data_IF_575737677959
#
_entry.id   IF_575737677959
#
_cell.length_a   1.000
_cell.length_b   1.000
_cell.length_c   1.000
_cell.angle_alpha   90.00
_cell.angle_beta   90.00
_cell.angle_gamma   90.00
#
_symmetry.space_group_name_H-M   'P 1'
#
loop_
_entity.id
_entity.type
_entity.pdbx_description
1 polymer ?
#
# COMPACT_ATOMS: atom_id res chain seq x y z
N UNK A 1 -21.40 8.78 -0.97
CA UNK A 1 -20.83 9.55 -0.61
C UNK A 1 -19.50 9.69 -1.50
N UNK A 2 -19.61 10.68 -2.39
CA UNK A 2 -18.66 11.37 -3.17
C UNK A 2 -17.51 11.33 -2.24
N UNK A 3 -16.43 10.81 -2.43
CA UNK A 3 -14.93 11.17 -1.86
C UNK A 3 -14.72 12.26 -2.42
N UNK A 4 -15.12 13.83 -2.05
CA UNK A 4 -13.61 14.75 -2.81
C UNK A 4 -12.34 14.76 -2.17
N UNK A 5 -11.46 14.35 -3.30
CA UNK A 5 -9.91 14.25 -3.31
C UNK A 5 -9.78 15.57 -3.14
N UNK A 6 -9.39 15.76 -1.67
CA UNK A 6 -8.37 17.02 -1.43
C UNK A 6 -7.13 16.71 -2.51
N UNK A 7 -6.66 17.26 -3.53
CA UNK A 7 -5.56 17.29 -4.03
C UNK A 7 -4.92 18.75 -3.67
N UNK A 8 -4.04 17.84 -2.57
CA UNK A 8 -2.53 18.84 -1.97
C UNK A 8 -1.99 18.89 -3.10
N UNK A 9 -1.97 20.23 -3.65
CA UNK A 9 -1.30 20.59 -4.83
C UNK A 9 -0.19 21.26 -3.68
N UNK A 10 1.35 20.39 -3.77
CA UNK A 10 2.89 21.04 -3.18
C UNK A 10 2.22 21.67 -3.85
N UNK A 11 3.74 22.91 -3.17
CA UNK A 11 3.69 24.14 -4.01
C UNK A 11 4.99 23.84 -4.25
N UNK A 12 5.34 23.27 -5.50
CA UNK A 12 6.82 23.37 -5.53
C UNK A 12 8.07 24.46 -5.74
N UNK A 13 8.54 24.65 -4.78
CA UNK A 13 9.14 25.43 -4.49
C UNK A 13 10.59 25.48 -5.06
N UNK A 14 9.80 26.32 -6.44
CA UNK A 14 11.00 27.08 -7.70
C UNK A 14 11.92 27.71 -6.87
N UNK A 15 13.23 26.72 -6.56
CA UNK A 15 14.90 27.81 -6.02
C UNK A 15 15.07 28.34 -7.49
N UNK A 16 14.32 29.33 -7.38
CA UNK A 16 14.99 30.47 -8.80
C UNK A 16 16.37 31.38 -8.01
N UNK A 17 17.57 30.95 -8.47
CA UNK A 17 18.26 31.66 -8.36
C UNK A 17 18.13 33.41 -8.69
N UNK A 18 18.01 34.01 -7.53
CA UNK A 18 18.00 35.85 -7.74
C UNK A 18 19.45 35.76 -9.01
N UNK A 19 19.42 36.53 -10.00
CA UNK A 19 19.87 37.70 -10.97
C UNK A 19 18.66 38.56 -11.45
N UNK A 20 19.40 39.41 -11.09
CA UNK A 20 18.27 40.83 -11.07
C UNK A 20 17.99 40.92 -12.70
N UNK A 21 16.62 41.14 -13.40
CA UNK A 21 16.05 41.86 -13.87
C UNK A 21 14.82 42.28 -14.06
N UNK A 22 14.10 43.52 -13.55
CA UNK A 22 13.05 43.87 -13.61
C UNK A 22 12.31 44.13 -15.40
N UNK A 23 11.25 42.77 -15.22
CA UNK A 23 10.14 43.44 -16.38
C UNK A 23 8.86 42.75 -15.90
N UNK A 24 7.78 43.98 -16.24
CA UNK A 24 6.48 43.39 -16.14
C UNK A 24 5.57 42.30 -15.89
N UNK A 25 4.76 42.84 -15.10
CA UNK A 25 2.91 42.37 -15.03
C UNK A 25 2.60 41.80 -16.54
N UNK A 26 1.70 40.19 -16.68
CA UNK A 26 1.21 39.92 -17.70
C UNK A 26 0.49 38.79 -17.33
N UNK A 27 -0.70 39.29 -17.22
CA UNK A 27 -1.74 38.19 -17.03
C UNK A 27 -1.97 37.69 -18.11
N UNK A 28 -1.98 36.03 -17.96
CA UNK A 28 -2.28 35.39 -19.33
C UNK A 28 -3.62 34.54 -18.66
N UNK A 29 -5.25 34.76 -19.14
CA UNK A 29 -6.16 34.01 -18.72
C UNK A 29 -6.26 32.83 -20.39
N UNK A 30 -6.04 31.57 -19.95
CA UNK A 30 -6.33 30.44 -20.81
C UNK A 30 -7.18 29.62 -19.97
N UNK A 31 -8.50 29.39 -20.29
CA UNK A 31 -9.60 28.94 -21.06
C UNK A 31 -9.72 27.70 -21.23
N UNK A 32 -10.75 27.13 -20.28
CA UNK A 32 -11.63 25.30 -21.04
C UNK A 32 -11.20 24.82 -22.10
N UNK A 33 -10.25 23.61 -21.17
CA UNK A 33 -10.30 22.59 -21.72
C UNK A 33 -11.38 21.37 -21.29
N UNK A 34 -12.93 20.83 -21.94
CA UNK A 34 -13.77 19.83 -21.48
C UNK A 34 -13.09 18.97 -22.20
N UNK A 35 -12.34 17.54 -21.81
CA UNK A 35 -12.22 16.32 -22.47
C UNK A 35 -12.77 15.72 -21.70
N UNK A 36 -14.03 14.75 -22.25
CA UNK A 36 -14.48 13.66 -21.77
C UNK A 36 -14.25 12.74 -22.49
N UNK A 37 -13.47 11.53 -22.00
CA UNK A 37 -13.50 9.87 -22.65
C UNK A 37 -13.77 9.13 -21.72
N UNK A 38 -15.14 8.97 -21.71
CA UNK A 38 -15.80 7.04 -21.99
C UNK A 38 -15.23 6.44 -22.73
N UNK A 39 -14.72 5.15 -22.30
CA UNK A 39 -14.24 3.94 -22.94
C UNK A 39 -14.37 2.37 -22.33
N UNK A 40 -15.63 2.40 -22.56
CA UNK A 40 -16.12 0.63 -22.19
C UNK A 40 -15.47 -0.08 -22.77
N UNK A 41 -14.87 -1.34 -22.62
CA UNK A 41 -14.66 -2.44 -23.01
C UNK A 41 -14.61 -3.45 -22.28
N UNK A 42 -15.20 -4.52 -21.90
CA UNK A 42 -15.16 -5.86 -21.64
C UNK A 42 -14.82 -6.86 -22.63
N UNK A 43 -14.41 -7.83 -22.52
CA UNK A 43 -14.11 -9.07 -23.09
C UNK A 43 -13.15 -10.23 -22.33
N UNK A 44 -13.38 -11.18 -21.70
CA UNK A 44 -14.00 -12.08 -22.11
C UNK A 44 -13.68 -13.04 -22.95
N UNK A 45 -12.50 -13.83 -22.78
CA UNK A 45 -11.71 -14.99 -23.19
C UNK A 45 -11.81 -16.01 -22.41
N UNK A 46 -12.53 -17.02 -22.31
CA UNK A 46 -12.02 -18.21 -22.47
C UNK A 46 -11.45 -19.11 -23.10
N UNK A 47 -10.21 -19.41 -23.34
CA UNK A 47 -9.91 -20.56 -24.42
C UNK A 47 -8.73 -21.65 -23.59
N UNK A 48 -9.13 -22.34 -23.47
CA UNK A 48 -9.03 -23.59 -23.94
C UNK A 48 -7.50 -24.10 -24.21
N UNK A 49 -8.25 -25.79 -23.86
CA UNK A 49 -6.98 -26.77 -23.71
C UNK A 49 -5.69 -27.01 -25.28
N UNK A 50 -4.59 -27.00 -24.51
CA UNK A 50 -3.55 -27.30 -25.31
C UNK A 50 -2.72 -28.51 -24.74
N UNK A 51 -3.17 -29.50 -24.57
CA UNK A 51 -2.41 -31.13 -24.55
C UNK A 51 -1.72 -31.03 -25.88
N UNK A 52 -0.16 -30.83 -25.68
CA UNK A 52 0.41 -31.02 -26.90
C UNK A 52 1.97 -31.30 -25.56
N UNK A 53 2.77 -32.49 -25.45
CA UNK A 53 3.28 -33.08 -26.05
C UNK A 53 4.67 -33.00 -26.52
N UNK A 54 5.90 -33.70 -25.26
CA UNK A 54 7.12 -33.42 -25.32
C UNK A 54 7.95 -34.44 -24.78
N UNK A 55 8.00 -35.34 -25.63
CA UNK A 55 8.94 -36.58 -25.31
C UNK A 55 10.38 -36.26 -24.85
N UNK A 56 11.07 -37.15 -24.25
CA UNK A 56 12.14 -38.17 -24.84
C UNK A 56 13.54 -37.20 -23.55
N UNK A 57 14.29 -37.21 -22.84
CA UNK A 57 15.39 -37.45 -22.29
C UNK A 57 15.99 -38.54 -21.55
N UNK A 58 16.01 -40.06 -21.79
CA UNK A 58 17.34 -40.53 -20.75
C UNK A 58 18.80 -39.35 -20.31
N UNK A 59 18.80 -40.03 -19.07
CA UNK A 59 19.84 -39.85 -18.53
C UNK A 59 19.94 -40.58 -16.91
N UNK A 60 20.87 -41.51 -17.59
CA UNK A 60 21.68 -42.67 -16.61
C UNK A 60 22.18 -41.98 -15.49
N UNK A 61 21.61 -43.28 -14.67
CA UNK A 61 22.34 -43.34 -13.57
C UNK A 61 23.44 -43.25 -12.84
N UNK A 62 23.17 -42.79 -11.58
CA UNK A 62 24.06 -43.59 -10.29
C UNK A 62 23.39 -43.32 -8.98
N UNK A 63 23.02 -43.90 -8.01
CA UNK A 63 23.61 -44.67 -7.56
C UNK A 63 23.21 -45.07 -6.10
N UNK A 64 22.70 -46.19 -5.18
CA UNK A 64 22.90 -46.17 -3.73
C UNK A 64 22.00 -47.11 -3.06
N UNK A 65 21.75 -48.18 -3.21
CA UNK A 65 21.88 -49.32 -2.19
C UNK A 65 20.92 -49.24 -1.24
N UNK A 66 20.49 -50.38 -0.54
CA UNK A 66 19.70 -50.78 0.43
C UNK A 66 18.92 -50.46 0.91
N UNK A 67 17.79 -51.28 1.42
CA UNK A 67 17.46 -52.64 1.54
C UNK A 67 16.45 -53.20 2.49
N UNK A 68 15.85 -54.57 2.31
CA UNK A 68 15.13 -54.51 3.22
C UNK A 68 13.81 -55.51 2.33
N UNK A 69 14.01 -56.59 1.82
CA UNK A 69 12.54 -57.64 1.53
C UNK A 69 11.80 -57.96 2.20
N UNK A 70 10.34 -58.40 1.80
CA UNK A 70 10.06 -59.47 2.31
C UNK A 70 8.33 -59.45 1.74
N UNK A 71 8.41 -60.39 0.94
CA UNK A 71 7.91 -61.51 0.44
C UNK A 71 6.59 -61.20 1.08
N UNK A 72 5.49 -61.36 0.20
CA UNK A 72 4.21 -62.21 0.35
C UNK A 72 3.32 -62.50 -1.25
N UNK A 73 3.71 -63.49 -1.46
CA UNK A 73 2.23 -63.68 -2.69
C UNK A 73 0.92 -63.38 -1.98
N UNK A 74 -0.10 -63.57 -3.15
CA UNK A 74 0.08 -64.63 -4.21
C UNK A 74 -1.99 -63.92 -4.69
N UNK A 75 -1.61 -63.84 -5.89
CA UNK A 75 -2.54 -63.86 -6.88
C UNK A 75 -3.94 -64.35 -6.34
N UNK A 76 -5.05 -63.34 -7.03
CA UNK A 76 -6.67 -64.16 -7.30
C UNK A 76 -7.27 -62.93 -8.12
N UNK A 77 -7.46 -63.43 -9.54
CA UNK A 77 -8.29 -62.68 -9.95
C UNK A 77 -9.79 -62.55 -9.74
N UNK A 78 -10.37 -60.89 -10.50
CA UNK A 78 -11.70 -60.95 -11.30
C UNK A 78 -12.97 -61.59 -11.42
N UNK A 79 -14.04 -62.09 -10.53
CA UNK A 79 -15.25 -61.85 -11.52
C UNK A 79 -16.06 -61.60 -10.87
N UNK A 80 -16.95 -60.81 -10.86
CA UNK A 80 -18.08 -60.96 -11.71
C UNK A 80 -19.63 -61.37 -11.12
N UNK A 81 -20.59 -60.41 -11.32
CA UNK A 81 -21.91 -61.09 -10.46
C UNK A 81 -22.93 -60.00 -10.38
N UNK A 82 -23.79 -59.62 -10.99
CA UNK A 82 -24.28 -58.72 -10.90
C UNK A 82 -26.01 -59.48 -10.06
N UNK A 83 -27.32 -58.69 -10.04
CA UNK A 83 -28.21 -57.95 -9.54
C UNK A 83 -28.89 -59.65 -9.04
N UNK A 84 -29.78 -59.28 -8.37
CA UNK A 84 -31.44 -59.60 -7.86
C UNK A 84 -32.34 -58.57 -7.05
N UNK A 85 -32.91 -57.75 -7.68
CA UNK A 85 -34.19 -56.85 -6.87
C UNK A 85 -34.74 -57.76 -6.20
N UNK A 86 -35.40 -57.51 -5.08
CA UNK A 86 -36.46 -57.77 -4.52
C UNK A 86 -37.32 -57.51 -3.38
N UNK A 87 -37.64 -56.20 -3.39
CA UNK A 87 -39.14 -55.86 -2.47
C UNK A 87 -40.46 -55.73 -3.08
N UNK A 88 -41.64 -56.46 -2.23
CA UNK A 88 -42.42 -55.22 -1.39
C UNK A 88 -42.74 -55.58 -0.01
N UNK A 89 -42.98 -54.83 0.66
CA UNK A 89 -43.32 -54.89 2.22
C UNK A 89 -44.81 -55.19 2.49
N UNK A 90 -45.95 -55.14 3.38
CA UNK A 90 -45.37 -54.92 4.84
C UNK A 90 -46.55 -55.25 5.58
N UNK A 91 -45.92 -55.49 7.27
CA UNK A 91 -47.01 -55.76 8.22
C UNK A 91 -46.74 -54.67 9.34
N UNK A 92 -47.96 -54.39 9.69
CA UNK A 92 -48.44 -53.29 10.65
C UNK A 92 -48.31 -53.86 12.24
N UNK A 93 -47.18 -52.98 12.78
CA UNK A 93 -48.32 -53.44 14.25
C UNK A 93 -47.97 -52.10 14.92
N UNK A 94 -49.08 -51.66 15.28
CA UNK A 94 -49.40 -50.74 15.86
C UNK A 94 -48.74 -50.41 17.75
N UNK A 95 -47.69 -49.56 17.87
CA UNK A 95 -47.87 -49.27 19.36
C UNK A 95 -48.24 -47.88 19.91
N UNK A 96 -48.69 -47.63 20.80
CA UNK A 96 -49.60 -46.46 21.77
C UNK A 96 -48.13 -45.35 22.00
N UNK A 97 -48.77 -44.39 21.97
CA UNK A 97 -47.42 -42.94 22.18
C UNK A 97 -47.31 -42.96 23.92
N UNK A 98 -45.98 -42.89 23.90
CA UNK A 98 -45.82 -42.63 25.18
C UNK A 98 -45.33 -41.03 24.99
N UNK A 99 -46.02 -40.24 26.11
CA UNK A 99 -46.09 -39.18 26.07
C UNK A 99 -44.27 -38.69 26.91
N UNK A 100 -43.49 -37.89 26.28
CA UNK A 100 -42.20 -37.60 26.56
C UNK A 100 -42.90 -36.11 27.11
N UNK A 101 -42.18 -35.76 28.41
CA UNK A 101 -42.27 -34.23 28.74
C UNK A 101 -40.73 -33.41 27.89
N UNK A 102 -41.24 -32.20 27.97
CA UNK A 102 -40.15 -31.86 27.51
C UNK A 102 -39.13 -31.47 27.87
N UNK A 103 -37.65 -32.12 27.81
CA UNK A 103 -36.48 -31.95 28.64
C UNK A 103 -36.12 -30.25 28.03
N UNK A 104 -36.09 -29.49 29.16
CA UNK A 104 -35.64 -27.96 28.94
C UNK A 104 -34.26 -28.42 28.58
N UNK A 105 -34.39 -27.30 27.26
CA UNK A 105 -32.86 -27.68 26.42
C UNK A 105 -31.84 -26.26 27.06
N UNK A 106 -31.14 -26.56 28.11
CA UNK A 106 -30.11 -25.60 28.35
C UNK A 106 -28.82 -25.97 27.46
N UNK A 107 -28.97 -24.79 26.42
CA UNK A 107 -27.68 -24.47 25.43
C UNK A 107 -26.67 -24.52 26.22
N UNK A 108 -25.54 -25.79 25.89
CA UNK A 108 -24.06 -26.09 26.46
C UNK A 108 -23.66 -24.54 25.83
N UNK A 109 -23.09 -23.81 27.06
CA UNK A 109 -22.40 -22.69 26.77
C UNK A 109 -21.15 -22.97 25.71
N UNK A 110 -21.49 -22.60 24.96
CA UNK A 110 -20.33 -22.57 23.65
C UNK A 110 -18.98 -22.20 24.51
N UNK A 111 -18.10 -23.36 24.28
CA UNK A 111 -16.92 -23.11 24.61
C UNK A 111 -16.34 -22.12 23.11
N UNK A 112 -15.22 -21.02 24.03
CA UNK A 112 -14.82 -19.68 22.97
C UNK A 112 -14.26 -20.66 22.05
N UNK A 113 -14.06 -20.53 20.87
CA UNK A 113 -13.47 -21.11 19.99
C UNK A 113 -12.10 -20.52 19.71
N UNK A 114 -11.29 -21.31 19.56
CA UNK A 114 -10.11 -20.85 19.57
C UNK A 114 -9.52 -19.44 17.97
N UNK A 115 -8.62 -18.67 18.10
CA UNK A 115 -8.62 -17.66 17.29
C UNK A 115 -8.96 -18.11 16.49
N UNK A 116 -7.73 -18.87 16.17
CA UNK A 116 -7.19 -18.99 14.95
C UNK A 116 -7.74 -20.50 14.08
N UNK A 117 -9.50 -21.05 14.73
CA UNK A 117 -10.39 -21.42 14.24
C UNK A 117 -11.19 -20.39 13.74
N UNK A 118 -11.50 -19.33 14.23
CA UNK A 118 -12.06 -17.99 13.76
C UNK A 118 -11.66 -17.36 12.48
N UNK A 119 -10.20 -16.79 12.51
CA UNK A 119 -9.34 -16.50 11.65
C UNK A 119 -8.88 -17.64 10.78
N UNK A 120 -9.40 -18.93 10.72
CA UNK A 120 -8.92 -19.77 9.56
C UNK A 120 -8.80 -19.27 8.18
N UNK A 121 -9.76 -18.83 8.20
CA UNK A 121 -10.08 -18.10 6.61
C UNK A 121 -8.92 -17.50 6.02
N UNK A 122 -7.78 -16.58 6.81
CA UNK A 122 -7.18 -15.73 6.76
C UNK A 122 -5.79 -16.44 6.91
N UNK A 123 -5.25 -17.81 6.82
CA UNK A 123 -4.37 -18.43 6.66
C UNK A 123 -3.28 -17.61 5.37
N UNK A 124 -3.87 -16.92 4.76
CA UNK A 124 -3.20 -16.35 3.75
C UNK A 124 -2.62 -15.17 3.78
N UNK A 125 -2.80 -14.89 5.38
CA UNK A 125 -2.06 -13.36 5.83
C UNK A 125 -0.69 -13.83 6.22
N UNK A 126 -0.22 -15.18 6.53
CA UNK A 126 0.97 -15.52 7.23
C UNK A 126 2.36 -15.90 5.77
N UNK A 127 1.09 -15.39 4.13
CA UNK A 127 2.29 -15.38 3.42
C UNK A 127 3.07 -14.16 3.00
N UNK A 128 4.13 -14.05 2.29
CA UNK A 128 4.98 -12.90 2.19
C UNK A 128 4.25 -12.03 1.75
N UNK A 129 4.63 -10.39 2.19
CA UNK A 129 4.36 -9.14 1.11
C UNK A 129 4.32 -9.93 -0.22
N UNK A 130 4.96 -10.00 -1.10
CA UNK A 130 5.04 -9.99 -2.63
C UNK A 130 3.66 -11.36 -3.10
N UNK A 131 3.68 -12.32 -2.27
CA UNK A 131 2.58 -13.43 -1.87
C UNK A 131 1.43 -12.68 -1.51
N UNK A 132 1.40 -11.88 -0.74
CA UNK A 132 -0.04 -10.72 -0.31
C UNK A 132 -0.58 -10.05 -1.90
N UNK A 133 0.65 -9.43 -2.09
CA UNK A 133 0.05 -7.69 -3.03
C UNK A 133 -0.37 -8.28 -4.47
N UNK A 134 0.43 -9.97 -4.87
CA UNK A 134 0.21 -10.49 -6.29
C UNK A 134 -0.97 -11.36 -6.02
N UNK A 135 -2.24 -11.39 -4.75
CA UNK A 135 -2.93 -12.49 -5.17
C UNK A 135 -4.41 -12.13 -5.36
N UNK A 136 -5.04 -12.60 -6.63
CA UNK A 136 -6.32 -13.10 -6.55
C UNK A 136 -7.18 -13.46 -5.72
N UNK A 137 -7.26 -14.05 -4.28
CA UNK A 137 -7.62 -14.19 -3.32
C UNK A 137 -8.87 -12.67 -2.96
N UNK A 138 -10.15 -13.09 -3.46
CA UNK A 138 -11.25 -12.06 -2.68
C UNK A 138 -10.87 -12.02 -1.45
N UNK A 139 -10.65 -12.94 -0.25
CA UNK A 139 -10.24 -12.25 1.07
C UNK A 139 -9.40 -11.61 1.38
N UNK A 140 -8.47 -11.41 0.38
CA UNK A 140 -6.92 -10.55 0.60
C UNK A 140 -7.20 -8.75 -0.12
N UNK A 141 -8.09 -9.10 -0.57
CA UNK A 141 -8.05 -7.28 -1.27
C UNK A 141 -8.39 -6.25 -0.08
N UNK A 142 -9.15 -6.55 0.51
CA UNK A 142 -8.66 -4.88 1.87
C UNK A 142 -8.22 -5.30 2.25
N UNK A 143 -7.45 -6.23 2.64
CA UNK A 143 -6.10 -5.94 3.36
C UNK A 143 -5.01 -5.58 2.33
N UNK A 144 -4.86 -5.56 1.08
CA UNK A 144 -3.83 -5.34 0.14
C UNK A 144 -3.74 -3.69 0.34
N UNK A 145 -5.51 -3.31 0.26
CA UNK A 145 -6.05 -1.62 0.12
C UNK A 145 -5.32 -1.32 1.31
N UNK A 146 -5.64 -1.65 2.72
CA UNK A 146 -5.31 -1.01 3.87
C UNK A 146 -3.56 -1.14 3.57
N UNK A 147 -3.16 -2.02 3.48
CA UNK A 147 -1.87 -1.72 3.41
C UNK A 147 -1.04 -0.85 2.49
N UNK A 148 -1.78 -1.01 1.31
CA UNK A 148 -1.30 0.43 0.56
C UNK A 148 -1.80 1.81 1.27
N UNK A 149 -2.81 2.17 1.49
CA UNK A 149 -2.86 3.40 2.36
C UNK A 149 -2.13 3.42 3.44
N UNK A 150 -2.22 2.32 4.43
CA UNK A 150 -0.55 2.64 5.57
C UNK A 150 0.25 3.34 5.34
N UNK A 151 1.12 2.60 3.91
CA UNK A 151 2.13 3.15 2.85
C UNK A 151 1.99 4.23 2.64
N UNK A 152 1.07 5.14 2.11
CA UNK A 152 0.72 6.51 2.22
C UNK A 152 0.31 7.11 3.15
N UNK A 153 0.00 6.79 4.13
CA UNK A 153 -0.16 7.52 5.63
C UNK A 153 1.52 7.62 6.34
N UNK A 154 2.28 6.95 6.21
CA UNK A 154 3.63 6.43 6.59
C UNK A 154 4.20 7.84 5.80
N UNK A 155 4.21 8.11 4.79
CA UNK A 155 5.16 8.84 3.68
C UNK A 155 4.44 10.24 3.99
N UNK A 156 2.66 10.48 3.79
CA UNK A 156 2.23 11.95 4.80
C UNK A 156 3.02 12.15 6.23
N UNK A 157 3.45 10.91 6.75
CA UNK A 157 4.05 11.07 8.32
C UNK A 157 5.14 11.70 8.48
N UNK A 158 5.98 11.27 7.36
CA UNK A 158 7.35 12.44 7.43
C UNK A 158 7.65 13.48 6.31
N UNK A 159 6.38 13.62 6.04
CA UNK A 159 5.91 15.10 5.71
C UNK A 159 5.68 15.82 6.50
N UNK A 160 4.96 15.75 7.21
CA UNK A 160 4.80 16.64 8.46
C UNK A 160 5.71 16.49 9.12
N UNK A 161 7.05 15.85 9.17
CA UNK A 161 7.91 15.57 10.49
C UNK A 161 9.20 16.94 9.96
N UNK A 162 9.05 17.01 8.29
CA UNK A 162 9.88 17.63 7.78
C UNK A 162 9.37 19.04 7.46
N UNK A 163 8.13 19.10 7.87
CA UNK A 163 7.26 20.88 7.64
C UNK A 163 7.75 21.08 9.62
N UNK A 164 7.74 19.84 10.14
CA UNK A 164 8.08 20.39 11.64
C UNK A 164 9.62 21.18 11.58
N UNK A 165 10.47 19.91 11.37
CA UNK A 165 11.71 20.61 10.99
C UNK A 165 11.92 22.00 10.44
N UNK A 166 11.07 21.98 9.16
CA UNK A 166 11.55 23.51 8.28
C UNK A 166 11.03 24.58 9.16
N UNK A 167 9.71 24.69 10.18
CA UNK A 167 9.11 25.69 10.62
C UNK A 167 10.13 25.76 12.05
N UNK A 168 10.97 24.76 12.76
CA UNK A 168 11.84 25.15 13.92
C UNK A 168 13.48 26.12 12.94
N UNK A 169 13.46 25.79 11.65
CA UNK A 169 14.67 26.33 11.46
C UNK A 169 13.96 28.01 10.93
N UNK A 170 12.71 28.21 10.63
CA UNK A 170 12.28 29.51 10.41
C UNK A 170 12.40 30.24 11.60
N UNK A 171 12.22 29.35 12.57
CA UNK A 171 12.30 29.96 14.10
C UNK A 171 13.06 31.07 14.56
N UNK A 172 14.42 30.09 14.00
CA UNK A 172 15.91 30.56 14.62
C UNK A 172 15.91 32.31 13.85
N UNK A 173 15.22 32.67 12.90
CA UNK A 173 15.07 33.83 12.34
C UNK A 173 15.60 35.09 13.76
N UNK A 174 16.29 35.68 13.82
CA UNK A 174 16.44 37.09 15.00
C UNK A 174 16.22 38.00 14.13
N UNK A 175 14.88 38.64 15.28
CA UNK A 175 15.20 40.19 14.95
C UNK A 175 15.91 41.07 14.91
N UNK A 176 16.31 41.60 14.02
CA UNK A 176 17.24 42.79 13.92
C UNK A 176 17.38 43.88 14.92
N UNK A 177 18.73 44.49 15.53
CA UNK A 177 18.87 45.17 16.59
C UNK A 177 19.23 46.44 15.53
N UNK A 178 18.17 47.60 16.29
CA UNK A 178 18.08 48.50 15.93
C UNK A 178 19.76 49.45 16.01
N UNK A 179 20.00 50.32 14.74
CA UNK A 179 21.37 50.68 15.22
C UNK A 179 21.90 51.91 16.53
N UNK A 180 22.84 52.11 17.47
CA UNK A 180 22.90 52.78 18.32
C UNK A 180 23.28 53.87 17.92
N UNK A 181 22.38 55.68 17.95
CA UNK A 181 22.59 56.41 17.50
C UNK A 181 24.29 57.18 17.47
N UNK A 182 25.10 56.58 18.90
CA UNK A 182 25.95 57.06 19.80
C UNK A 182 26.93 56.43 19.07
N UNK A 183 26.87 55.04 18.42
CA UNK A 183 27.93 54.29 17.54
C UNK A 183 28.42 55.14 16.21
N UNK A 184 27.61 56.03 15.77
CA UNK A 184 28.13 56.66 14.64
C UNK A 184 28.85 57.98 14.47
N UNK A 185 30.20 57.83 13.30
CA UNK A 185 31.02 59.69 13.55
C UNK A 185 29.57 60.67 12.83
N UNK A 186 28.79 60.22 12.09
CA UNK A 186 28.06 61.43 11.38
C UNK A 186 26.63 61.12 11.09
N UNK A 187 25.95 61.96 10.59
CA UNK A 187 24.45 61.65 10.57
C UNK A 187 24.17 61.15 8.94
N UNK A 188 25.23 60.93 7.98
CA UNK A 188 25.17 59.93 6.89
C UNK A 188 24.85 58.82 7.45
N UNK A 189 26.42 58.41 7.93
CA UNK A 189 26.59 57.12 8.22
C UNK A 189 25.07 56.20 9.05
N UNK A 190 24.53 56.82 10.11
CA UNK A 190 23.29 56.65 10.70
C UNK A 190 22.19 56.36 10.09
N UNK A 191 21.78 57.27 9.16
CA UNK A 191 21.05 56.96 8.37
C UNK A 191 20.85 56.05 7.07
N UNK A 192 21.67 55.77 6.92
CA UNK A 192 22.59 54.50 6.16
C UNK A 192 22.17 53.16 7.00
N UNK A 193 22.38 53.44 8.05
CA UNK A 193 22.53 52.26 8.83
C UNK A 193 21.00 51.75 9.41
N UNK A 194 20.55 52.92 9.61
CA UNK A 194 18.58 53.06 9.38
C UNK A 194 18.18 52.54 8.37
N UNK A 195 18.12 52.96 7.53
CA UNK A 195 17.68 52.21 6.38
C UNK A 195 18.47 50.93 6.00
N UNK A 196 19.17 50.20 6.08
CA UNK A 196 19.31 48.76 6.63
C UNK A 196 18.56 48.11 7.56
N UNK A 197 18.71 49.01 8.63
CA UNK A 197 17.80 47.96 9.91
C UNK A 197 16.42 47.83 9.13
N UNK A 198 15.37 49.07 8.25
CA UNK A 198 14.39 48.73 8.12
C UNK A 198 14.10 47.71 7.23
N UNK A 199 14.86 47.53 6.10
CA UNK A 199 15.18 46.53 5.61
C UNK A 199 15.06 45.12 6.04
N UNK A 200 16.27 45.33 6.95
CA UNK A 200 16.37 43.52 7.46
C UNK A 200 15.18 43.27 8.73
N UNK A 201 14.20 44.41 8.59
CA UNK A 201 13.39 44.51 10.00
C UNK A 201 12.29 43.86 9.20
N UNK A 202 12.03 44.49 7.84
CA UNK A 202 10.80 43.55 6.84
C UNK A 202 10.98 42.48 6.33
N UNK A 203 11.90 42.13 6.05
CA UNK A 203 12.34 41.17 5.92
C UNK A 203 12.04 39.64 7.09
N UNK A 204 12.27 40.25 8.69
CA UNK A 204 11.88 39.83 9.55
C UNK A 204 10.40 39.38 9.60
N UNK A 205 9.95 40.75 9.27
CA UNK A 205 8.67 40.33 9.43
C UNK A 205 7.47 39.59 8.13
N UNK A 206 8.11 39.52 7.01
CA UNK A 206 7.98 38.90 6.38
C UNK A 206 8.17 37.12 6.35
N UNK A 207 9.27 36.97 7.15
CA UNK A 207 9.71 35.34 7.92
C UNK A 207 8.72 35.30 8.94
N UNK A 208 8.04 36.14 10.22
CA UNK A 208 6.86 35.58 10.53
C UNK A 208 6.02 35.61 10.20
N UNK A 209 5.42 36.37 9.26
CA UNK A 209 4.21 36.14 8.18
C UNK A 209 4.37 34.65 7.49
N UNK A 210 5.98 33.98 7.39
CA UNK A 210 5.73 32.45 6.91
C UNK A 210 5.73 31.52 7.87
N UNK A 211 6.43 31.88 8.65
CA UNK A 211 5.86 31.20 9.97
C UNK A 211 4.42 30.97 10.34
N UNK A 212 3.89 31.70 10.66
CA UNK A 212 2.14 31.63 11.47
C UNK A 212 1.33 31.04 9.67
N UNK A 213 1.93 31.23 8.74
CA UNK A 213 1.23 30.75 6.89
C UNK A 213 1.44 28.65 7.08
N UNK A 214 2.87 28.70 7.48
CA UNK A 214 3.32 27.36 7.83
C UNK A 214 2.66 26.23 9.04
N UNK A 215 3.04 27.55 10.12
CA UNK A 215 2.01 26.64 11.35
C UNK A 215 0.47 26.12 10.89
N UNK A 216 -0.07 26.78 10.67
CA UNK A 216 -1.55 26.65 10.14
C UNK A 216 -1.33 25.67 9.32
N UNK A 217 -0.26 25.70 7.96
CA UNK A 217 -0.33 24.60 7.62
C UNK A 217 -0.45 23.49 7.97
N UNK A 218 0.55 23.12 9.34
CA UNK A 218 1.06 22.27 9.89
C UNK A 218 0.01 21.45 10.56
N UNK A 219 -0.71 22.47 10.96
CA UNK A 219 -1.92 21.70 11.93
C UNK A 219 -3.15 21.35 11.13
N UNK A 220 -3.38 21.51 10.19
CA UNK A 220 -4.08 21.10 9.20
C UNK A 220 -3.38 20.08 8.68
N UNK A 221 -2.35 19.90 8.46
CA UNK A 221 -1.79 18.24 8.14
C UNK A 221 -1.97 17.69 9.05
N UNK A 222 -1.56 17.44 10.37
CA UNK A 222 -1.54 17.05 11.58
C UNK A 222 -3.18 16.49 11.70
N UNK A 223 -4.33 17.60 11.31
CA UNK A 223 -5.70 17.31 11.73
C UNK A 223 -6.06 15.84 10.59
N UNK A 224 -5.41 16.24 9.46
CA UNK A 224 -6.26 15.49 8.30
C UNK A 224 -5.48 14.16 8.27
N UNK A 225 -4.28 13.95 9.27
CA UNK A 225 -3.24 12.53 9.58
C UNK A 225 -3.96 12.30 10.59
N UNK A 226 -4.49 12.84 11.60
CA UNK A 226 -5.72 12.19 12.50
C UNK A 226 -7.03 11.18 12.37
N UNK A 227 -7.55 12.15 11.24
CA UNK A 227 -8.73 11.56 10.84
C UNK A 227 -8.52 10.33 9.41
N UNK A 228 -7.17 10.85 8.74
CA UNK A 228 -6.69 9.23 8.03
C UNK A 228 -6.56 7.93 8.97
N UNK A 229 -6.09 8.19 10.21
CA UNK A 229 -5.50 7.21 10.85
C UNK A 229 -6.84 6.25 11.72
N UNK A 230 -7.80 6.96 11.60
CA UNK A 230 -9.59 6.40 12.47
C UNK A 230 -9.68 5.64 11.05
N UNK A 231 -9.72 6.61 9.46
CA UNK A 231 -10.41 5.56 8.47
C UNK A 231 -9.51 4.58 8.47
N UNK A 232 -8.48 4.43 8.28
CA UNK A 232 -7.23 2.96 8.00
C UNK A 232 -7.44 1.92 9.45
N UNK A 233 -7.90 2.65 10.53
CA UNK A 233 -8.82 1.57 11.83
C UNK A 233 -9.73 1.07 11.08
N UNK A 234 -10.87 1.84 10.79
CA UNK A 234 -11.95 1.39 10.67
C UNK A 234 -11.99 0.24 9.20
N UNK A 235 -10.86 0.73 7.93
CA UNK A 235 -10.61 -0.16 6.71
C UNK A 235 -10.37 -1.68 7.68
N UNK A 236 -9.31 -1.62 7.89
CA UNK A 236 -8.72 -2.98 8.67
C UNK A 236 -9.70 -3.58 9.18
N UNK A 237 -10.63 -3.16 9.74
CA UNK A 237 -12.12 -3.55 10.54
C UNK A 237 -12.95 -4.34 9.44
N UNK A 238 -13.22 -3.22 8.56
CA UNK A 238 -13.31 -3.73 6.85
C UNK A 238 -12.89 -5.00 6.34
N UNK A 239 -11.65 -4.58 6.46
CA UNK A 239 -11.25 -5.75 5.89
C UNK A 239 -11.20 -7.21 6.15
N UNK A 240 -10.88 -6.99 7.62
CA UNK A 240 -11.02 -8.51 8.19
C UNK A 240 -12.86 -9.00 8.11
N UNK A 241 -13.73 -8.47 8.61
CA UNK A 241 -15.13 -8.49 7.94
C UNK A 241 -15.34 -9.08 6.70
N UNK A 242 -14.76 -8.42 5.43
CA UNK A 242 -14.71 -8.86 4.16
C UNK A 242 -13.95 -10.14 4.05
N UNK A 243 -12.63 -10.40 4.66
CA UNK A 243 -12.05 -11.52 4.46
C UNK A 243 -12.74 -13.30 5.07
N UNK A 244 -13.49 -12.60 5.91
CA UNK A 244 -14.35 -13.64 6.89
C UNK A 244 -15.32 -13.90 6.30
N UNK A 245 -16.49 -13.04 5.58
CA UNK A 245 -17.02 -12.92 4.65
C UNK A 245 -16.85 -13.95 2.83
N UNK A 246 -15.93 -13.56 2.48
CA UNK A 246 -15.62 -13.94 1.17
C UNK A 246 -15.44 -15.53 1.29
N UNK A 247 -15.30 -16.28 2.38
CA UNK A 247 -15.44 -18.03 2.74
C UNK A 247 -16.38 -18.28 2.46
N UNK A 248 -17.92 -17.56 2.76
CA UNK A 248 -19.40 -18.18 1.94
C UNK A 248 -19.86 -19.23 3.32
N UNK A 249 -19.49 -19.25 4.66
CA UNK A 249 -19.78 -20.01 5.38
C UNK A 249 -20.58 -19.42 6.55
N UNK A 250 -20.21 -18.02 7.03
CA UNK A 250 -21.08 -17.35 7.53
C UNK A 250 -21.26 -16.09 7.15
N UNK A 251 -22.58 -14.93 7.84
CA UNK A 251 -21.91 -13.33 8.00
C UNK A 251 -21.64 -13.13 9.28
N UNK A 252 -20.70 -12.37 8.89
CA UNK A 252 -19.64 -11.91 10.01
C UNK A 252 -20.35 -10.53 9.95
N UNK A 253 -20.35 -9.65 11.07
CA UNK A 253 -20.30 -8.17 10.95
C UNK A 253 -19.33 -7.41 11.88
N UNK A 254 -19.51 -6.48 12.14
CA UNK A 254 -18.29 -5.68 12.49
C UNK A 254 -18.32 -5.58 13.90
N UNK A 255 -18.98 -6.07 14.53
CA UNK A 255 -19.42 -6.52 16.38
C UNK A 255 -19.05 -7.48 16.24
N UNK A 256 -19.02 -8.44 15.72
CA UNK A 256 -18.26 -9.65 15.83
C UNK A 256 -16.42 -10.04 15.68
N UNK A 257 -16.23 -8.67 15.14
CA UNK A 257 -14.65 -8.54 15.12
C UNK A 257 -14.31 -7.76 16.91
N UNK A 258 -14.11 -8.88 17.10
CA UNK A 258 -13.57 -9.08 18.56
C UNK A 258 -12.04 -8.42 18.82
N UNK A 259 -11.79 -7.90 19.45
CA UNK A 259 -10.67 -7.15 20.12
C UNK A 259 -9.16 -7.96 19.32
N UNK A 260 -9.34 -9.48 20.09
CA UNK A 260 -8.00 -9.88 20.33
C UNK A 260 -7.89 -10.79 18.46
N UNK A 261 -8.98 -10.78 17.90
CA UNK A 261 -8.68 -10.61 16.48
C UNK A 261 -8.06 -9.25 15.71
N UNK A 262 -8.23 -8.01 16.23
CA UNK A 262 -7.82 -7.30 15.55
C UNK A 262 -6.63 -7.13 16.39
N UNK A 263 -5.96 -7.32 17.72
CA UNK A 263 -4.77 -7.23 17.91
C UNK A 263 -3.61 -8.82 16.48
N UNK A 264 -4.35 -9.87 16.49
CA UNK A 264 -3.81 -10.91 15.74
C UNK A 264 -3.52 -10.01 14.63
N UNK A 265 -4.44 -10.01 13.63
CA UNK A 265 -4.38 -9.21 12.26
C UNK A 265 -3.14 -8.08 12.55
N UNK A 266 -3.13 -6.96 13.23
CA UNK A 266 -2.81 -6.30 13.29
C UNK A 266 -1.16 -6.46 13.29
N UNK A 267 -0.90 -7.93 14.12
CA UNK A 267 0.27 -7.83 14.36
C UNK A 267 1.07 -8.46 13.24
N UNK A 268 0.06 -9.80 12.38
CA UNK A 268 0.39 -9.86 11.18
C UNK A 268 0.93 -8.54 9.95
N UNK A 269 -0.17 -7.62 9.78
CA UNK A 269 0.12 -6.05 9.09
C UNK A 269 1.36 -5.62 9.72
N UNK A 270 1.97 -5.29 11.03
CA UNK A 270 3.36 -4.96 11.10
C UNK A 270 4.02 -5.59 10.91
N UNK A 271 4.08 -7.42 11.01
CA UNK A 271 4.97 -7.98 10.10
C UNK A 271 5.34 -7.60 8.55
N UNK A 272 4.21 -7.82 8.11
CA UNK A 272 4.06 -7.34 6.67
C UNK A 272 4.46 -6.27 6.13
N UNK A 273 4.27 -4.68 7.23
CA UNK A 273 5.06 -3.64 6.70
C UNK A 273 6.27 -3.87 6.89
N UNK A 274 6.81 -4.41 7.89
CA UNK A 274 8.55 -4.50 7.71
C UNK A 274 9.11 -5.04 6.53
N UNK A 275 8.36 -6.28 6.07
CA UNK A 275 8.66 -6.40 4.80
C UNK A 275 8.33 -5.45 3.49
N UNK A 276 7.17 -4.85 3.67
CA UNK A 276 6.95 -3.79 2.32
C UNK A 276 8.27 -2.82 2.76
N UNK A 277 8.05 -2.39 3.54
CA UNK A 277 9.25 -1.33 3.76
C UNK A 277 10.53 -1.52 3.63
N UNK A 278 11.29 -3.01 3.45
CA UNK A 278 12.55 -3.20 3.12
C UNK A 278 12.30 -3.41 1.43
N UNK A 279 11.43 -3.93 0.74
CA UNK A 279 11.65 -3.95 -0.13
C UNK A 279 11.47 -2.52 -1.35
N UNK A 280 10.83 -1.59 -0.71
CA UNK A 280 11.05 -0.33 -0.59
C UNK A 280 12.31 0.49 -0.72
N UNK A 281 13.27 0.29 0.40
CA UNK A 281 14.27 0.66 0.42
C UNK A 281 15.03 -0.08 -0.59
N UNK A 282 14.83 -1.22 -0.76
CA UNK A 282 15.53 -2.00 -1.68
C UNK A 282 16.00 -1.69 -3.05
N UNK A 283 14.56 -1.27 -3.52
CA UNK A 283 13.71 -0.91 -5.00
C UNK A 283 14.31 0.46 -5.05
N UNK A 284 14.87 1.37 -4.04
CA UNK A 284 15.02 2.80 -4.01
C UNK A 284 16.87 2.73 -4.27
N UNK A 285 17.46 1.51 -3.70
CA UNK A 285 18.91 1.00 -3.60
C UNK A 285 19.34 0.83 -4.79
N UNK A 286 18.06 -0.14 -5.51
CA UNK A 286 18.87 -0.57 -7.23
C UNK A 286 18.45 0.93 -8.08
N UNK A 287 17.58 1.70 -8.08
CA UNK A 287 17.31 2.59 -9.06
C UNK A 287 18.77 3.33 -9.33
N UNK A 288 19.17 3.91 -7.46
CA UNK A 288 20.47 4.78 -7.79
C UNK A 288 21.42 4.12 -7.92
N UNK A 289 22.14 2.38 -7.89
CA UNK A 289 23.42 1.76 -8.60
C UNK A 289 22.83 1.86 -9.90
N UNK A 290 21.52 2.02 -10.68
CA UNK A 290 21.54 1.02 -12.20
C UNK A 290 22.00 2.33 -13.11
N UNK A 291 21.92 3.70 -12.50
CA UNK A 291 22.31 4.65 -13.48
C UNK A 291 24.09 4.59 -13.80
N UNK A 292 24.76 4.18 -13.31
CA UNK A 292 26.41 4.67 -13.78
C UNK A 292 26.91 3.55 -14.66
N UNK A 293 26.34 1.89 -14.86
CA UNK A 293 27.04 1.36 -16.21
C UNK A 293 26.41 1.53 -17.69
N UNK A 294 27.19 1.74 -18.50
CA UNK A 294 27.20 1.71 -20.53
C UNK A 294 26.59 2.83 -20.54
N UNK A 295 26.92 4.39 -20.09
CA UNK A 295 27.07 5.30 -21.33
C UNK A 295 28.35 5.64 -22.12
N UNK A 296 29.55 4.81 -22.08
CA UNK A 296 30.70 4.40 -22.98
C UNK A 296 30.03 4.31 -24.37
N UNK A 297 29.20 5.53 -25.23
CA UNK A 297 28.77 5.24 -26.52
C UNK A 297 30.25 5.58 -27.46
N UNK A 298 31.08 4.14 -27.58
CA UNK A 298 31.97 4.02 -28.76
C UNK A 298 31.39 4.97 -29.81
N UNK A 299 31.90 6.43 -29.88
CA UNK A 299 31.76 7.10 -30.94
C UNK A 299 32.55 6.83 -32.12
N UNK A 300 32.37 5.83 -32.88
CA UNK A 300 32.38 5.71 -34.29
C UNK A 300 32.40 6.47 -34.72
N UNK A 301 33.89 6.66 -35.18
CA UNK A 301 33.99 7.91 -36.20
C UNK A 301 33.81 7.93 -37.58
N UNK A 302 33.19 8.20 -37.62
CA UNK A 302 32.19 8.11 -39.26
C UNK A 302 33.17 8.88 -40.27
N UNK A 303 33.88 8.55 -40.55
CA UNK A 303 34.41 9.02 -41.75
C UNK A 303 33.77 9.57 -42.79
N UNK A 304 33.39 10.66 -42.83
CA UNK A 304 32.74 11.29 -43.94
C UNK A 304 33.78 11.43 -45.34
N UNK A 305 34.20 10.69 -46.26
CA UNK A 305 34.83 11.54 -47.31
C UNK A 305 33.76 11.56 -48.21
N UNK A 306 33.74 12.91 -48.60
CA UNK A 306 33.29 13.32 -50.22
C UNK A 306 33.47 14.81 -50.35
N UNK A 307 34.58 14.87 -51.23
CA UNK A 307 34.04 15.20 -52.29
C UNK A 307 32.76 16.24 -52.89
N UNK A 308 32.79 17.63 -53.51
CA UNK A 308 33.70 17.92 -54.92
C UNK A 308 32.79 18.77 -55.09
N UNK A 309 33.34 19.61 -56.04
CA UNK A 309 32.97 20.91 -56.45
C UNK A 309 32.27 22.47 -56.02
N UNK A 310 33.37 22.94 -56.52
CA UNK A 310 33.48 24.24 -57.34
C UNK A 310 31.88 25.37 -57.50
N UNK A 311 32.25 26.48 -57.61
CA UNK A 311 31.47 27.71 -58.41
C UNK A 311 31.91 28.56 -57.36
#
# INVERSE_FOLDING_TARGET
MVLSAVGLMAPELVSDTLDGSTAQIGAAHAKNGNGGGNGGGGGGDRGDRGDRGGKDRDGKDRGGKGGGRKDWSAKGSKSGGAKSSGAPAPKAATKAPRKTAPKSSVRPAVKPKNIRAQLGGLNSLNRNINGLMNSSDPKMAGFRDYLEAKAAYMEQQAEIEEMEAELERMKDIEEPVAPDAGAYEDEAAYNDAMAAYEEARQGWEDAQAAIETTEAELEAAKAAQEEQAAELDASLDQAIVDGLNATGNKTVTDADVTDEMRDWVDGQMERLEGEYQELQEKAAEEVADGDTEDGEGDAEEGDGSSDDETA
#
